data_IF_371999452775
#
_entry.id   IF_371999452775
#
_cell.length_a   1.000
_cell.length_b   1.000
_cell.length_c   1.000
_cell.angle_alpha   90.00
_cell.angle_beta   90.00
_cell.angle_gamma   90.00
#
_symmetry.space_group_name_H-M   'P 1'
#
loop_
_entity.id
_entity.type
_entity.pdbx_description
1 polymer ?
#
# COMPACT_ATOMS: atom_id res chain seq x y z
N UNK A 1 -6.54 3.40 18.93
CA UNK A 1 -6.22 2.76 17.80
C UNK A 1 -5.11 3.21 16.94
N UNK A 2 -3.50 2.33 16.53
CA UNK A 2 -2.69 3.63 16.48
C UNK A 2 -2.52 3.46 15.12
N UNK A 3 -1.88 4.13 14.36
CA UNK A 3 -2.27 4.44 12.54
C UNK A 3 -0.76 3.25 12.26
N UNK A 4 -0.80 2.65 11.41
CA UNK A 4 0.39 1.71 10.68
C UNK A 4 0.91 2.20 9.50
N UNK A 5 2.51 2.58 9.19
CA UNK A 5 2.37 2.76 7.99
C UNK A 5 3.50 1.59 7.65
N UNK A 6 3.00 1.15 6.32
CA UNK A 6 3.54 0.25 5.48
C UNK A 6 3.94 0.60 4.41
N UNK A 7 5.60 0.26 4.01
CA UNK A 7 6.64 0.95 2.67
C UNK A 7 6.54 0.12 2.06
N UNK A 8 6.03 0.07 0.94
CA UNK A 8 6.29 -0.55 -0.19
C UNK A 8 7.00 -0.26 -1.47
N UNK A 9 8.46 -0.48 -1.75
CA UNK A 9 9.47 0.21 -2.35
C UNK A 9 8.82 -1.19 -3.87
N UNK A 10 9.30 -0.93 -4.64
CA UNK A 10 8.75 -1.51 -5.95
C UNK A 10 10.03 -1.00 -7.21
N UNK A 11 9.99 -1.41 -8.43
CA UNK A 11 10.38 -1.39 -9.48
C UNK A 11 10.46 -2.25 -10.86
N UNK A 12 9.56 -1.69 -11.96
CA UNK A 12 8.90 -1.93 -12.93
C UNK A 12 8.69 -3.31 -12.24
N UNK A 13 7.50 -3.82 -11.22
CA UNK A 13 7.17 -5.04 -11.17
C UNK A 13 5.58 -4.98 -10.85
N UNK A 14 4.70 -4.22 -11.73
CA UNK A 14 3.13 -4.17 -11.45
C UNK A 14 2.37 -5.08 -10.96
N UNK A 15 2.42 -6.36 -11.10
CA UNK A 15 1.96 -7.54 -11.10
C UNK A 15 2.48 -7.92 -9.65
N UNK A 16 3.67 -8.00 -9.04
CA UNK A 16 3.75 -8.25 -7.94
C UNK A 16 3.16 -6.94 -7.11
N UNK A 17 3.38 -5.99 -7.60
CA UNK A 17 2.96 -4.67 -6.65
C UNK A 17 1.34 -5.33 -6.06
N UNK A 18 0.65 -5.28 -7.47
CA UNK A 18 -0.89 -5.51 -7.07
C UNK A 18 -1.47 -6.32 -6.18
N UNK A 19 -0.54 -7.97 -6.25
CA UNK A 19 -0.67 -8.91 -5.33
C UNK A 19 -0.23 -8.05 -3.93
N UNK A 20 0.73 -8.04 -3.77
CA UNK A 20 1.17 -6.98 -2.26
C UNK A 20 0.00 -6.11 -1.79
N UNK A 21 -0.53 -5.77 -2.61
CA UNK A 21 -1.60 -4.29 -2.41
C UNK A 21 -2.69 -4.68 -2.36
N UNK A 22 -3.12 -5.80 -2.30
CA UNK A 22 -4.40 -6.92 -2.76
C UNK A 22 -4.18 -7.82 -1.25
N UNK A 23 -3.00 -7.63 -0.39
CA UNK A 23 -2.50 -8.61 0.88
C UNK A 23 -2.75 -7.31 1.76
N UNK A 24 -1.79 -6.20 1.47
CA UNK A 24 -2.36 -5.18 2.64
C UNK A 24 -3.32 -4.79 3.20
N UNK A 25 -4.35 -4.28 1.85
CA UNK A 25 -6.00 -3.95 2.04
C UNK A 25 -6.72 -5.56 2.48
N UNK A 26 -6.32 -5.95 2.54
CA UNK A 26 -6.83 -7.57 2.54
C UNK A 26 -6.53 -8.11 4.60
N UNK A 27 -6.31 -6.73 5.08
CA UNK A 27 -5.74 -6.99 6.75
C UNK A 27 -7.05 -6.72 7.48
N UNK A 28 -6.91 -7.62 9.10
CA UNK A 28 -8.42 -7.10 9.59
C UNK A 28 -8.00 -5.91 10.25
N UNK A 29 -6.72 -5.21 9.91
CA UNK A 29 -6.49 -4.30 10.81
C UNK A 29 -6.86 -3.09 9.98
N UNK A 30 -7.28 -1.83 10.00
CA UNK A 30 -8.11 -1.29 8.92
C UNK A 30 -6.97 0.35 9.33
N UNK A 31 -6.11 0.69 10.38
CA UNK A 31 -5.50 2.00 10.52
C UNK A 31 -4.24 1.98 9.78
N UNK A 32 -4.30 1.51 8.17
CA UNK A 32 -3.17 1.59 7.49
C UNK A 32 -2.81 2.35 6.70
N UNK A 33 -1.41 3.22 6.34
CA UNK A 33 -1.18 4.33 5.42
C UNK A 33 -0.31 3.32 5.01
N UNK A 34 -0.74 3.20 2.96
CA UNK A 34 0.27 2.46 2.00
C UNK A 34 0.86 3.47 1.42
N UNK A 35 2.20 3.24 1.42
CA UNK A 35 3.09 4.31 0.66
C UNK A 35 3.92 3.13 -0.37
N UNK A 36 3.51 3.13 -1.39
CA UNK A 36 4.15 2.82 -2.67
C UNK A 36 5.60 3.76 -3.20
N UNK A 37 6.83 3.10 -3.06
CA UNK A 37 7.87 3.79 -3.54
C UNK A 37 8.01 2.77 -5.14
N UNK A 38 8.11 3.92 -6.09
CA UNK A 38 8.64 3.23 -7.10
C UNK A 38 9.53 3.96 -7.81
N UNK A 39 10.48 3.15 -7.87
CA UNK A 39 12.31 3.28 -8.34
C UNK A 39 12.06 3.18 -10.09
N UNK A 40 11.32 3.27 -10.76
CA UNK A 40 11.14 3.12 -12.74
C UNK A 40 10.98 4.54 -12.71
N UNK A 41 10.07 5.09 -12.64
CA UNK A 41 9.08 6.58 -12.68
C UNK A 41 8.74 7.26 -11.74
N UNK A 42 9.20 8.12 -10.85
CA UNK A 42 8.48 8.91 -9.63
C UNK A 42 7.18 9.05 -9.11
N UNK A 43 6.19 7.53 -8.59
CA UNK A 43 4.76 8.24 -8.97
C UNK A 43 4.91 7.32 -7.00
N UNK A 44 4.38 8.26 -6.12
CA UNK A 44 4.10 7.92 -4.66
C UNK A 44 2.61 7.72 -5.36
N UNK A 45 1.86 6.51 -4.77
CA UNK A 45 0.18 6.44 -4.94
C UNK A 45 0.30 5.74 -3.26
N UNK A 46 -0.28 7.28 -2.82
CA UNK A 46 -1.33 6.41 -1.74
C UNK A 46 -2.27 5.99 -1.29
N UNK A 47 -2.31 5.08 -0.67
CA UNK A 47 -3.90 4.57 -0.52
C UNK A 47 -4.40 4.35 0.35
N UNK A 48 -5.67 5.46 0.83
CA UNK A 48 -6.04 5.51 2.18
C UNK A 48 -7.07 4.48 2.13
N UNK A 49 -7.15 3.47 3.39
CA UNK A 49 -8.56 2.85 3.12
C UNK A 49 -9.16 3.77 4.41
N UNK A 50 -10.14 4.19 4.00
CA UNK A 50 -11.30 4.39 4.97
C UNK A 50 -12.28 3.66 5.42
N UNK A 51 -12.62 3.55 6.87
CA UNK A 51 -13.71 2.42 6.84
C UNK A 51 -14.63 2.23 6.56
N UNK A 52 -15.09 1.18 5.60
CA UNK A 52 -16.25 1.26 5.78
C UNK A 52 -16.75 0.16 6.56
N UNK A 53 -18.09 1.75 6.82
CA UNK A 53 -19.09 1.32 8.19
C UNK A 53 -19.08 -0.14 8.39
#
# INVERSE_FOLDING_TARGET
MTMVSVVVPTHNRPSLLRTTLVSVLGQDYHDLEVIVVDDDDLKVVVVLAEDAD
#
